data_IF_100201992977
#
_entry.id   IF_100201992977
#
_cell.length_a   1.000
_cell.length_b   1.000
_cell.length_c   1.000
_cell.angle_alpha   90.00
_cell.angle_beta   90.00
_cell.angle_gamma   90.00
#
_symmetry.space_group_name_H-M   'P 1'
#
loop_
_entity.id
_entity.type
_entity.pdbx_description
1 polymer ?
#
# COMPACT_ATOMS: atom_id res chain seq x y z
N UNK A 1 14.83 -20.69 -6.47
CA UNK A 1 13.94 -20.77 -7.33
C UNK A 1 12.70 -19.64 -6.73
N UNK A 2 11.92 -18.93 -7.06
CA UNK A 2 10.86 -17.75 -6.72
C UNK A 2 10.16 -18.10 -5.37
N UNK A 3 9.47 -19.29 -5.54
CA UNK A 3 8.77 -20.06 -4.67
C UNK A 3 9.72 -20.36 -3.25
N UNK A 4 10.97 -20.40 -3.29
CA UNK A 4 12.15 -20.78 -2.49
C UNK A 4 12.02 -19.46 -1.10
N UNK A 5 12.18 -18.28 -2.03
CA UNK A 5 12.25 -16.76 -1.89
C UNK A 5 10.85 -16.74 -0.75
N UNK A 6 9.87 -16.57 -1.73
CA UNK A 6 8.61 -16.80 -1.11
C UNK A 6 8.14 -17.35 0.28
N UNK A 7 8.65 -18.52 0.41
CA UNK A 7 9.12 -19.43 1.62
C UNK A 7 10.05 -18.98 2.42
N UNK A 8 10.99 -18.35 1.99
CA UNK A 8 11.95 -17.91 2.99
C UNK A 8 10.86 -16.87 3.61
N UNK A 9 10.63 -15.68 2.96
CA UNK A 9 9.51 -14.31 3.92
C UNK A 9 8.26 -14.78 4.98
N UNK A 10 7.99 -15.85 3.90
CA UNK A 10 6.72 -16.50 4.87
C UNK A 10 7.14 -16.64 5.84
N UNK A 11 8.23 -17.57 6.21
CA UNK A 11 8.88 -18.02 7.84
C UNK A 11 9.44 -17.16 8.41
N UNK A 12 9.82 -15.87 7.87
CA UNK A 12 10.82 -15.16 8.46
C UNK A 12 9.70 -14.21 9.53
N UNK A 13 8.56 -13.80 8.46
CA UNK A 13 7.29 -13.02 9.11
C UNK A 13 6.46 -14.30 10.45
N UNK A 14 6.66 -14.87 10.25
CA UNK A 14 6.40 -15.87 11.69
C UNK A 14 7.16 -15.83 12.24
N UNK A 15 8.34 -15.57 12.24
CA UNK A 15 9.14 -16.00 13.47
C UNK A 15 9.42 -14.54 13.89
N UNK A 16 9.26 -13.36 13.14
CA UNK A 16 9.73 -12.10 13.75
C UNK A 16 8.19 -11.57 13.89
N UNK A 17 7.30 -11.80 14.52
CA UNK A 17 5.48 -11.42 14.56
C UNK A 17 5.74 -10.32 15.44
N UNK A 18 6.32 -9.74 15.62
CA UNK A 18 6.04 -8.37 16.14
C UNK A 18 6.58 -7.63 15.29
N UNK A 19 8.09 -7.51 14.38
CA UNK A 19 8.17 -6.65 13.54
C UNK A 19 6.95 -6.87 12.06
N UNK A 20 6.38 -7.83 12.00
CA UNK A 20 5.05 -8.05 11.34
C UNK A 20 3.85 -7.10 11.64
N UNK A 21 3.60 -7.25 13.03
CA UNK A 21 2.34 -6.64 13.97
C UNK A 21 2.68 -4.95 13.52
N UNK A 22 3.93 -4.69 14.18
CA UNK A 22 4.18 -3.12 13.59
C UNK A 22 3.91 -3.28 12.92
N UNK A 23 4.34 -3.41 11.60
CA UNK A 23 4.50 -2.81 9.87
C UNK A 23 2.62 -2.44 9.77
N UNK A 24 2.12 -3.64 10.20
CA UNK A 24 0.78 -3.60 9.31
C UNK A 24 -0.78 -3.37 10.73
N UNK A 25 0.02 -2.74 12.22
CA UNK A 25 -1.18 -2.17 13.05
C UNK A 25 -2.15 -1.25 11.97
N UNK A 26 -1.38 -0.30 11.28
CA UNK A 26 -2.72 0.62 10.87
C UNK A 26 -3.57 0.24 9.63
N UNK A 27 -2.86 -0.89 8.95
CA UNK A 27 -4.28 -1.99 8.08
C UNK A 27 -5.01 -2.58 9.10
N UNK A 28 -4.98 -3.57 10.18
CA UNK A 28 -5.81 -3.70 11.08
C UNK A 28 -6.48 -3.03 11.56
N UNK A 29 -6.15 -1.88 11.67
CA UNK A 29 -7.12 -0.63 12.76
C UNK A 29 -8.28 0.06 11.59
N UNK A 30 -8.03 -0.51 10.20
CA UNK A 30 -8.51 0.45 9.07
C UNK A 30 -10.19 0.43 9.17
N UNK A 31 -10.38 -1.18 9.32
CA UNK A 31 -11.71 -1.74 9.64
C UNK A 31 -12.51 -0.74 10.51
N UNK A 32 -11.89 -0.63 11.40
CA UNK A 32 -12.60 -0.11 12.74
C UNK A 32 -12.89 1.49 12.58
N UNK A 33 -11.68 2.08 11.94
CA UNK A 33 -11.77 3.37 11.92
C UNK A 33 -12.94 3.68 10.46
N UNK A 34 -12.88 2.96 9.51
CA UNK A 34 -13.75 3.13 8.34
C UNK A 34 -15.02 3.03 8.99
N UNK A 35 -15.17 2.11 9.72
CA UNK A 35 -17.01 1.83 10.43
C UNK A 35 -17.24 3.08 11.13
N UNK A 36 -16.83 3.51 12.01
CA UNK A 36 -16.76 4.97 12.91
C UNK A 36 -17.35 5.76 12.38
N UNK A 37 -16.37 6.34 11.22
CA UNK A 37 -16.29 7.37 10.46
C UNK A 37 -17.88 7.19 9.81
N UNK A 38 -17.57 6.01 8.67
CA UNK A 38 -18.91 5.82 7.35
C UNK A 38 -20.13 6.05 8.54
N UNK A 39 -20.47 5.24 9.69
CA UNK A 39 -21.28 5.14 10.80
C UNK A 39 -21.90 6.62 11.32
N UNK A 40 -20.96 7.90 11.52
CA UNK A 40 -20.85 8.99 12.15
C UNK A 40 -21.38 10.15 10.67
N UNK A 41 -21.25 9.98 9.18
CA UNK A 41 -21.55 10.62 8.00
C UNK A 41 -22.85 9.89 7.82
N UNK A 42 -23.26 9.28 7.82
CA UNK A 42 -24.23 8.18 7.55
C UNK A 42 -25.14 8.46 8.35
N UNK A 43 -24.97 9.12 9.87
CA UNK A 43 -26.04 9.43 11.08
C UNK A 43 -27.23 11.04 10.51
N UNK A 44 -26.18 11.63 9.92
CA UNK A 44 -26.45 13.24 9.59
C UNK A 44 -27.45 12.83 7.86
N UNK A 45 -27.89 13.63 7.97
CA UNK A 45 -28.72 14.14 6.76
C UNK A 45 -27.58 14.89 5.70
N UNK A 46 -27.55 13.74 4.25
CA UNK A 46 -26.52 14.31 3.37
C UNK A 46 -27.23 15.21 2.20
N UNK A 47 -27.26 16.17 1.65
CA UNK A 47 -26.78 15.97 0.09
C UNK A 47 -26.08 15.45 -0.56
N UNK A 48 -26.19 15.61 -2.24
CA UNK A 48 -25.81 14.89 -2.90
C UNK A 48 -24.01 14.96 -2.71
N UNK A 49 -23.86 16.03 -2.67
CA UNK A 49 -22.09 16.22 -1.97
C UNK A 49 -21.26 15.65 -1.12
N UNK A 50 -22.48 15.64 -0.02
CA UNK A 50 -22.07 15.23 1.54
C UNK A 50 -22.14 13.07 1.04
N UNK A 51 -22.70 12.84 0.15
CA UNK A 51 -22.61 11.29 -0.09
C UNK A 51 -21.42 11.38 -0.94
N UNK A 52 -20.85 12.39 -1.91
CA UNK A 52 -19.53 12.25 -2.40
C UNK A 52 -18.46 12.36 -1.30
N UNK A 53 -18.53 13.00 -0.72
CA UNK A 53 -17.29 13.47 0.35
C UNK A 53 -17.64 12.43 1.27
N UNK A 54 -18.57 11.40 1.66
CA UNK A 54 -18.21 10.62 2.84
C UNK A 54 -17.48 9.37 1.87
N UNK A 55 -17.74 9.01 0.45
CA UNK A 55 -17.09 7.89 -0.37
C UNK A 55 -15.53 8.67 0.01
N UNK A 56 -15.22 9.88 -0.38
CA UNK A 56 -13.90 10.31 -0.37
C UNK A 56 -13.37 10.23 0.29
N UNK A 57 -13.96 10.60 2.01
CA UNK A 57 -13.61 9.89 3.18
C UNK A 57 -13.09 8.87 3.61
N UNK A 58 -14.25 8.23 3.28
CA UNK A 58 -13.13 6.30 3.45
C UNK A 58 -12.06 6.19 2.00
N UNK A 59 -12.58 6.62 1.12
CA UNK A 59 -10.93 6.17 -0.07
C UNK A 59 -9.79 7.17 0.87
N UNK A 60 -9.59 8.41 1.48
CA UNK A 60 -8.23 9.11 2.48
C UNK A 60 -8.21 7.96 3.66
N UNK A 61 -9.09 7.78 4.31
CA UNK A 61 -9.08 6.85 5.86
C UNK A 61 -8.21 5.70 5.11
N UNK A 62 -8.96 4.84 4.06
CA UNK A 62 -8.23 3.42 3.39
C UNK A 62 -6.94 3.50 3.18
N UNK A 63 -6.44 4.56 2.10
CA UNK A 63 -5.24 5.05 1.25
C UNK A 63 -4.31 5.40 2.30
N UNK A 64 -4.60 6.26 3.56
CA UNK A 64 -3.88 7.16 4.78
C UNK A 64 -2.89 5.67 5.12
N UNK A 65 -3.76 4.68 5.70
CA UNK A 65 -3.64 3.68 6.53
C UNK A 65 -2.92 2.64 5.84
N UNK A 66 -3.00 2.66 4.34
CA UNK A 66 -2.36 1.28 3.83
C UNK A 66 -1.31 2.30 3.08
N UNK A 67 -0.90 3.50 3.06
CA UNK A 67 0.12 4.57 2.72
C UNK A 67 1.54 4.19 4.03
N UNK A 68 0.91 4.09 5.48
CA UNK A 68 1.39 4.08 6.69
C UNK A 68 2.28 2.69 6.84
N UNK A 69 1.28 1.93 6.21
CA UNK A 69 1.95 0.46 6.65
C UNK A 69 2.40 -0.38 5.07
N UNK A 70 2.99 0.70 4.28
CA UNK A 70 4.22 0.63 3.13
C UNK A 70 5.43 0.70 3.26
N UNK A 71 5.50 1.29 4.71
CA UNK A 71 6.89 0.82 5.29
C UNK A 71 7.95 -0.08 5.45
N UNK A 72 7.04 -1.54 5.56
CA UNK A 72 8.00 -2.74 5.12
C UNK A 72 8.59 -2.79 4.28
N UNK A 73 7.54 -2.68 2.88
CA UNK A 73 8.10 -2.30 1.44
C UNK A 73 9.36 -1.37 1.15
N UNK A 74 9.56 0.29 1.99
CA UNK A 74 10.56 1.16 1.73
C UNK A 74 11.57 0.48 3.05
N UNK A 75 11.73 -0.48 3.03
CA UNK A 75 13.07 -1.03 4.58
C UNK A 75 13.31 -2.35 4.20
N UNK A 76 12.62 -3.08 3.00
CA UNK A 76 12.38 -4.27 2.30
C UNK A 76 13.72 -4.74 2.13
N UNK A 77 14.93 -4.24 1.77
CA UNK A 77 16.33 -4.13 0.98
C UNK A 77 17.26 -4.00 2.18
N UNK A 78 16.71 -1.98 2.92
CA UNK A 78 17.69 -2.32 4.28
C UNK A 78 17.76 -3.39 5.42
N UNK A 79 16.40 -3.76 5.37
CA UNK A 79 16.83 -4.71 6.93
C UNK A 79 17.21 -6.04 6.60
N UNK A 80 18.14 -6.12 5.07
CA UNK A 80 18.74 -7.37 5.09
C UNK A 80 20.14 -6.97 5.47
N UNK A 81 20.60 -5.72 5.52
CA UNK A 81 21.57 -5.60 6.44
C UNK A 81 23.08 -5.81 5.75
N UNK A 82 23.87 -6.44 6.33
CA UNK A 82 25.10 -7.16 6.71
C UNK A 82 24.84 -8.58 5.39
N UNK A 83 23.69 -9.08 5.32
CA UNK A 83 22.80 -10.42 5.03
C UNK A 83 22.90 -9.94 3.66
N UNK A 84 23.13 -8.96 3.16
CA UNK A 84 22.81 -8.33 1.47
C UNK A 84 23.84 -8.79 0.56
N UNK A 85 25.10 -9.06 1.32
CA UNK A 85 26.51 -9.65 0.60
C UNK A 85 26.54 -10.88 0.49
N UNK A 86 25.61 -11.79 1.28
CA UNK A 86 25.68 -13.36 1.08
C UNK A 86 24.52 -12.92 0.20
N UNK A 87 23.54 -12.40 -0.25
CA UNK A 87 21.99 -12.82 -0.89
C UNK A 87 22.97 -11.91 -2.47
N UNK A 88 24.01 -11.44 -2.89
CA UNK A 88 24.55 -11.37 -4.01
C UNK A 88 25.81 -12.56 -4.52
N UNK A 89 26.00 -13.25 -3.83
CA UNK A 89 26.65 -14.63 -3.98
C UNK A 89 25.66 -15.57 -4.39
N UNK A 90 24.61 -15.72 -3.61
CA UNK A 90 23.71 -16.55 -4.91
C UNK A 90 23.44 -16.80 -5.99
N UNK A 91 23.63 -17.95 -6.78
CA UNK A 91 23.54 -17.92 -7.89
C UNK A 91 22.22 -17.91 -8.56
N UNK A 92 21.27 -16.97 -8.30
CA UNK A 92 19.92 -16.85 -8.18
C UNK A 92 19.62 -15.25 -8.80
N UNK A 93 18.91 -14.84 -9.72
CA UNK A 93 18.36 -13.57 -10.55
C UNK A 93 18.27 -12.94 -9.01
N UNK A 94 19.21 -11.40 -9.32
CA UNK A 94 18.35 -11.16 -7.46
C UNK A 94 17.22 -10.28 -7.73
N UNK A 95 16.23 -9.96 -9.08
CA UNK A 95 15.36 -9.41 -9.53
C UNK A 95 14.56 -10.60 -9.17
N UNK A 96 14.25 -11.56 -8.59
CA UNK A 96 13.03 -12.77 -8.10
C UNK A 96 13.05 -12.93 -6.72
N UNK A 97 14.12 -12.08 -6.28
CA UNK A 97 14.48 -12.00 -4.84
C UNK A 97 13.31 -10.52 -4.56
N UNK A 98 13.66 -9.41 -5.33
CA UNK A 98 12.79 -8.31 -4.86
C UNK A 98 11.55 -8.46 -5.03
N UNK A 99 11.01 -9.15 -6.40
CA UNK A 99 9.36 -9.49 -6.54
C UNK A 99 9.00 -10.83 -5.57
N UNK A 100 9.72 -11.07 -4.70
CA UNK A 100 9.40 -11.95 -3.83
C UNK A 100 8.51 -11.12 -2.34
N UNK A 101 9.79 -10.48 -2.25
CA UNK A 101 9.69 -9.61 -1.27
C UNK A 101 8.21 -8.19 -1.20
N UNK A 102 7.83 -8.16 -2.50
CA UNK A 102 6.62 -7.05 -3.05
C UNK A 102 5.59 -8.48 -2.98
N UNK A 103 5.89 -9.31 -3.38
CA UNK A 103 4.46 -10.24 -3.50
C UNK A 103 3.64 -10.87 -2.35
N UNK A 104 4.68 -10.77 -0.59
CA UNK A 104 4.09 -10.90 0.10
C UNK A 104 3.63 -9.44 0.84
N UNK A 105 3.98 -8.21 0.88
CA UNK A 105 3.43 -7.81 1.25
C UNK A 105 2.19 -7.33 -0.02
N UNK A 106 2.05 -7.33 -1.08
CA UNK A 106 1.09 -7.07 -1.74
C UNK A 106 -0.37 -8.66 -1.77
N UNK A 107 -0.18 -9.69 -1.30
CA UNK A 107 -0.81 -10.37 -0.99
C UNK A 107 -1.38 -9.74 0.26
N UNK A 108 -0.66 -9.40 1.15
CA UNK A 108 -0.96 -9.73 2.94
C UNK A 108 -1.85 -8.27 3.48
N UNK A 109 -1.67 -7.26 2.31
CA UNK A 109 -1.58 -5.47 2.56
C UNK A 109 -3.24 -5.93 1.78
N UNK A 110 -3.25 -6.46 0.51
CA UNK A 110 -4.96 -6.60 -0.21
C UNK A 110 -5.82 -7.62 1.05
N UNK A 111 -5.45 -8.74 1.46
CA UNK A 111 -6.13 -9.40 2.31
C UNK A 111 -6.98 -8.42 3.26
N UNK A 112 -6.24 -7.65 4.11
CA UNK A 112 -6.31 -6.80 4.96
C UNK A 112 -7.47 -5.81 4.49
N UNK A 113 -6.93 -5.38 3.53
CA UNK A 113 -8.22 -4.48 3.05
C UNK A 113 -9.49 -4.69 2.29
N UNK A 114 -9.30 -5.96 1.96
CA UNK A 114 -10.18 -6.71 1.62
C UNK A 114 -11.28 -6.68 3.40
N UNK A 115 -10.45 -7.21 3.87
CA UNK A 115 -11.30 -7.82 5.22
C UNK A 115 -11.88 -6.25 5.92
N UNK A 116 -11.47 -5.49 5.53
CA UNK A 116 -11.73 -4.13 6.40
C UNK A 116 -13.05 -3.25 5.49
N UNK A 117 -13.22 -4.10 4.20
CA UNK A 117 -14.56 -2.95 3.19
C UNK A 117 -15.61 -4.47 4.02
N UNK A 118 -15.15 -5.37 3.87
CA UNK A 118 -16.39 -6.67 4.46
C UNK A 118 -16.72 -6.11 5.45
N UNK A 119 -16.23 -6.18 6.52
CA UNK A 119 -16.03 -5.54 7.88
C UNK A 119 -17.28 -4.73 7.78
N UNK A 120 -17.04 -3.12 7.19
CA UNK A 120 -17.35 -1.94 6.85
C UNK A 120 -19.20 -2.53 6.53
N UNK A 121 -18.82 -2.79 5.44
CA UNK A 121 -19.56 -3.63 4.59
C UNK A 121 -21.66 -4.27 4.93
N UNK A 122 -20.80 -5.17 6.20
CA UNK A 122 -21.52 -6.07 7.27
C UNK A 122 -22.43 -5.30 8.59
N UNK A 123 -21.30 -4.59 8.65
CA UNK A 123 -21.25 -4.17 9.83
C UNK A 123 -22.38 -2.46 10.19
N UNK A 124 -22.34 -1.62 8.69
CA UNK A 124 -22.65 -0.44 8.79
C UNK A 124 -24.23 -0.65 7.74
N UNK A 125 -25.04 -0.83 9.07
CA UNK A 125 -26.34 -1.14 8.32
C UNK A 125 -27.31 0.40 7.77
N UNK A 126 -26.61 1.51 8.21
CA UNK A 126 -26.93 2.51 7.57
C UNK A 126 -26.08 3.23 5.80
N UNK A 127 -25.79 2.33 5.25
CA UNK A 127 -25.55 2.38 4.04
C UNK A 127 -26.68 2.19 2.85
N UNK A 128 -26.99 3.58 2.48
CA UNK A 128 -28.04 3.26 1.35
C UNK A 128 -27.85 2.48 0.28
N UNK A 129 -26.79 2.65 -0.37
CA UNK A 129 -25.80 1.50 -1.49
C UNK A 129 -24.62 1.62 -1.34
N UNK A 130 -23.98 -0.23 -1.30
CA UNK A 130 -23.06 -0.37 -1.05
C UNK A 130 -22.17 -1.11 -2.09
N UNK A 131 -22.76 -0.54 -3.48
CA UNK A 131 -21.67 -0.77 -4.97
C UNK A 131 -20.97 0.63 -4.80
N UNK A 132 -20.62 1.53 -4.28
CA UNK A 132 -19.77 2.16 -4.39
C UNK A 132 -18.50 1.63 -3.63
N UNK A 133 -18.82 1.11 -2.71
CA UNK A 133 -17.71 0.84 -2.06
C UNK A 133 -17.39 -0.31 -2.08
N UNK A 134 -17.64 -1.76 -3.03
CA UNK A 134 -17.13 -2.31 -3.60
C UNK A 134 -16.25 -1.88 -4.98
N UNK A 135 -16.59 -0.55 -5.47
CA UNK A 135 -15.56 -0.04 -6.21
C UNK A 135 -14.68 0.57 -6.29
N UNK A 136 -14.83 1.36 -4.46
CA UNK A 136 -13.81 1.91 -3.76
C UNK A 136 -12.74 1.04 -3.73
N UNK A 137 -13.28 -0.37 -3.16
CA UNK A 137 -11.95 -1.35 -2.28
C UNK A 137 -11.32 -1.46 -3.76
N UNK A 138 -11.66 -1.93 -5.16
CA UNK A 138 -10.95 -2.04 -6.48
C UNK A 138 -9.96 -1.33 -6.49
N UNK A 139 -10.36 -0.14 -6.60
CA UNK A 139 -9.82 1.12 -6.61
C UNK A 139 -8.62 1.58 -5.95
N UNK A 140 -8.65 1.10 -4.24
CA UNK A 140 -7.88 1.01 -3.20
C UNK A 140 -6.63 -0.12 -3.54
N UNK A 141 -7.43 -0.93 -3.78
CA UNK A 141 -6.16 -2.39 -3.66
C UNK A 141 -5.04 -1.62 -5.02
N UNK A 142 -5.93 -1.23 -6.24
CA UNK A 142 -4.41 -0.37 -7.42
C UNK A 142 -3.66 0.22 -6.82
N UNK A 143 -4.13 1.23 -6.47
CA UNK A 143 -3.44 2.33 -5.63
C UNK A 143 -2.47 1.92 -4.75
N UNK A 144 -3.01 1.01 -3.85
CA UNK A 144 -2.31 0.59 -2.87
C UNK A 144 -1.05 -0.37 -3.43
N UNK A 145 -1.01 -0.66 -4.48
CA UNK A 145 -0.24 -2.02 -5.21
C UNK A 145 0.59 -0.83 -5.61
N UNK A 146 0.34 0.18 -6.40
CA UNK A 146 1.45 1.11 -7.03
C UNK A 146 2.15 1.92 -6.09
N UNK A 147 1.62 2.21 -4.91
CA UNK A 147 2.16 2.72 -3.96
C UNK A 147 3.14 1.75 -3.24
N UNK A 148 2.86 0.26 -2.74
CA UNK A 148 4.23 -0.92 -2.67
C UNK A 148 5.50 -0.74 -3.58
N UNK A 149 5.05 -0.74 -4.53
CA UNK A 149 6.22 -0.77 -5.80
C UNK A 149 6.99 0.71 -5.60
N UNK A 150 6.09 1.67 -5.64
CA UNK A 150 6.87 2.80 -4.92
C UNK A 150 7.76 2.96 -3.82
N UNK A 151 6.98 2.61 -2.06
CA UNK A 151 7.80 2.43 -1.69
C UNK A 151 9.11 1.60 -1.55
N UNK A 152 9.05 0.32 -2.25
CA UNK A 152 10.12 -0.43 -2.25
C UNK A 152 11.21 0.26 -3.24
N UNK A 153 10.95 0.91 -4.40
CA UNK A 153 11.79 2.25 -6.04
C UNK A 153 12.72 2.67 -4.20
N UNK A 154 12.14 3.40 -3.79
CA UNK A 154 12.84 4.62 -2.44
C UNK A 154 13.71 3.80 -1.96
N UNK A 155 13.42 2.70 -1.58
CA UNK A 155 14.82 1.39 -1.23
C UNK A 155 15.93 1.26 -2.01
N UNK A 156 15.47 0.99 -3.08
CA UNK A 156 16.64 0.38 -4.16
C UNK A 156 17.12 1.98 -4.46
N UNK A 157 16.49 3.09 -4.45
CA UNK A 157 17.47 4.06 -4.46
C UNK A 157 18.41 4.44 -3.87
N UNK A 158 18.17 4.37 -2.68
CA UNK A 158 19.07 4.74 -1.44
C UNK A 158 18.68 3.58 -0.24
N UNK A 159 19.68 2.88 -0.56
CA UNK A 159 19.39 1.37 0.55
C UNK A 159 20.37 1.84 1.69
N UNK A 160 19.76 1.89 2.38
CA UNK A 160 20.70 2.32 4.37
C UNK A 160 21.34 1.13 4.55
N UNK A 161 21.98 -0.08 4.53
CA UNK A 161 22.46 -1.27 4.93
C UNK A 161 23.59 -1.13 5.53
N UNK A 162 24.78 -0.04 5.73
CA UNK A 162 25.13 0.07 6.77
C UNK A 162 24.57 0.84 8.33
N UNK A 163 23.61 1.84 7.88
CA UNK A 163 22.64 1.88 8.95
C UNK A 163 22.21 1.54 9.59
N UNK A 164 21.51 0.53 8.87
CA UNK A 164 20.69 -0.65 9.66
C UNK A 164 21.50 -1.89 10.00
N UNK A 165 23.00 -2.24 9.64
CA UNK A 165 23.55 -3.16 10.36
C UNK A 165 24.48 -2.74 11.53
N UNK A 166 24.45 -1.63 11.20
CA UNK A 166 25.31 -0.62 12.86
C UNK A 166 24.28 -0.47 13.94
N UNK A 167 22.70 0.19 13.36
CA UNK A 167 22.30 0.33 14.50
C UNK A 167 20.88 -0.90 15.50
N UNK A 168 20.31 -1.63 14.05
CA UNK A 168 19.95 -2.70 14.29
C UNK A 168 18.09 -1.69 13.99
N UNK A 169 18.39 -0.45 13.94
CA UNK A 169 16.52 0.08 14.43
C UNK A 169 16.38 0.75 13.08
N UNK A 170 15.04 0.14 12.77
CA UNK A 170 14.44 0.57 11.70
C UNK A 170 14.03 2.14 11.79
N UNK A 171 13.33 2.34 13.02
CA UNK A 171 12.95 3.73 13.00
C UNK A 171 13.62 4.84 12.29
N UNK A 172 14.78 5.04 12.90
CA UNK A 172 15.48 6.08 12.82
C UNK A 172 15.86 6.08 11.00
N UNK A 173 15.37 5.65 10.42
CA UNK A 173 16.26 5.54 8.53
C UNK A 173 14.89 6.18 7.68
N UNK A 174 15.37 7.31 7.52
CA UNK A 174 15.01 8.62 6.43
C UNK A 174 14.13 7.51 5.46
N UNK A 175 14.49 6.56 4.72
CA UNK A 175 13.28 5.88 3.59
C UNK A 175 11.70 5.92 4.07
N UNK A 176 11.79 5.35 4.86
CA UNK A 176 10.53 5.20 6.14
C UNK A 176 9.34 6.13 5.65
N UNK A 177 10.25 7.46 6.46
CA UNK A 177 9.48 8.57 6.31
C UNK A 177 9.33 9.31 5.01
N UNK A 178 9.90 9.30 4.31
CA UNK A 178 10.10 9.49 2.70
C UNK A 178 8.68 8.56 2.29
N UNK A 179 8.94 7.52 2.41
CA UNK A 179 7.88 6.47 2.10
C UNK A 179 6.28 7.20 2.43
N UNK A 180 6.20 7.78 4.05
CA UNK A 180 5.15 8.03 4.61
C UNK A 180 4.43 9.05 3.45
N UNK A 181 5.62 10.39 3.68
CA UNK A 181 5.38 11.70 2.89
C UNK A 181 4.63 11.57 1.48
N UNK A 182 5.03 10.72 1.24
CA UNK A 182 5.25 10.06 -0.52
C UNK A 182 3.76 9.75 -0.53
N UNK A 183 3.22 8.82 0.34
CA UNK A 183 2.09 8.07 0.52
C UNK A 183 0.92 8.89 0.53
N UNK A 184 1.27 10.04 1.77
CA UNK A 184 0.53 11.31 2.30
C UNK A 184 -0.13 12.09 1.40
N UNK A 185 1.10 12.66 0.64
CA UNK A 185 1.09 13.51 -0.65
C UNK A 185 0.15 12.60 -1.77
N UNK A 186 0.52 11.42 -2.40
CA UNK A 186 -0.82 10.66 -3.13
C UNK A 186 -2.02 10.48 -2.59
N UNK A 187 -2.15 10.18 -1.18
CA UNK A 187 -3.64 9.97 -1.04
C UNK A 187 -4.69 11.22 -0.63
N UNK A 188 -3.86 12.38 -0.32
CA UNK A 188 -4.60 13.61 -0.57
C UNK A 188 -5.14 13.56 -2.13
N UNK A 189 -4.29 13.62 -3.23
CA UNK A 189 -4.16 13.77 -4.54
C UNK A 189 -5.66 12.88 -5.00
N UNK A 190 -5.68 11.24 -4.70
CA UNK A 190 -6.51 10.45 -5.44
C UNK A 190 -7.77 10.59 -4.44
N UNK A 191 -7.62 11.08 -3.20
CA UNK A 191 -8.92 11.16 -2.66
C UNK A 191 -9.76 12.80 -2.91
N UNK A 192 -8.86 13.89 -3.59
CA UNK A 192 -9.49 15.13 -4.20
C UNK A 192 -9.90 14.69 -5.85
N UNK A 193 -9.41 13.81 -6.42
CA UNK A 193 -9.93 12.89 -7.40
C UNK A 193 -10.99 12.47 -7.48
N UNK A 194 -11.08 11.76 -6.59
CA UNK A 194 -12.09 10.82 -6.53
C UNK A 194 -13.75 11.81 -5.91
N UNK A 195 -13.73 13.16 -5.07
CA UNK A 195 -14.51 14.08 -5.10
C UNK A 195 -14.74 14.46 -6.13
N UNK A 196 -14.06 14.93 -6.62
CA UNK A 196 -13.71 15.70 -8.04
C UNK A 196 -14.93 14.93 -9.15
N UNK A 197 -14.38 13.90 -9.60
CA UNK A 197 -15.48 12.83 -10.22
C UNK A 197 -16.37 12.44 -9.69
N UNK A 198 -16.49 12.19 -8.76
CA UNK A 198 -17.77 12.00 -8.34
C UNK A 198 -19.23 13.48 -8.27
N UNK A 199 -18.21 14.67 -7.49
CA UNK A 199 -19.38 15.49 -8.08
C UNK A 199 -19.25 16.15 -8.97
N UNK A 200 -18.87 15.78 -9.89
CA UNK A 200 -19.12 16.60 -11.35
C UNK A 200 -20.71 15.63 -12.01
N UNK A 201 -21.12 15.14 -11.36
CA UNK A 201 -22.22 14.55 -12.35
C UNK A 201 -21.90 13.45 -13.24
N UNK A 202 -22.90 12.53 -13.52
CA UNK A 202 -23.51 12.84 -15.00
C UNK A 202 -23.46 11.01 -14.97
N UNK A 203 -23.01 10.16 -15.46
CA UNK A 203 -23.84 8.25 -15.62
C UNK A 203 -22.68 7.98 -14.47
N UNK A 204 -23.38 7.12 -13.34
CA UNK A 204 -22.31 6.99 -12.55
C UNK A 204 -21.31 6.02 -13.01
N UNK A 205 -21.92 4.91 -13.66
CA UNK A 205 -20.93 4.12 -14.53
C UNK A 205 -19.36 4.42 -14.90
N UNK A 206 -19.62 5.46 -15.60
CA UNK A 206 -18.49 6.55 -16.26
C UNK A 206 -17.74 6.91 -15.53
N UNK A 207 -18.23 7.12 -14.08
CA UNK A 207 -17.17 8.22 -12.86
C UNK A 207 -16.75 6.88 -12.70
N UNK A 208 -16.63 5.82 -12.37
CA UNK A 208 -16.56 4.75 -11.63
C UNK A 208 -15.17 4.61 -12.79
N UNK A 209 -15.45 3.96 -13.87
CA UNK A 209 -14.68 3.55 -14.64
C UNK A 209 -13.12 5.00 -15.06
N UNK A 210 -13.55 5.72 -14.62
CA UNK A 210 -12.45 6.73 -14.78
C UNK A 210 -11.78 6.63 -13.26
N UNK A 211 -12.19 6.21 -12.64
CA UNK A 211 -11.67 6.48 -11.23
C UNK A 211 -10.53 4.83 -10.70
N UNK A 212 -11.50 4.21 -11.29
CA UNK A 212 -10.40 2.74 -12.08
C UNK A 212 -9.44 2.40 -12.71
N UNK A 213 -9.78 3.49 -13.99
CA UNK A 213 -8.78 3.71 -14.83
C UNK A 213 -7.71 4.08 -14.40
N UNK A 214 -7.83 5.38 -13.84
CA UNK A 214 -6.55 6.22 -13.34
C UNK A 214 -6.11 5.29 -12.42
N UNK A 215 -6.34 4.62 -11.70
CA UNK A 215 -5.49 4.05 -10.43
C UNK A 215 -5.31 2.68 -11.05
N UNK A 216 -5.36 2.03 -12.69
CA UNK A 216 -5.02 1.30 -13.09
C UNK A 216 -3.47 1.50 -13.72
N UNK A 217 -3.80 2.89 -14.48
CA UNK A 217 -2.74 3.86 -15.41
C UNK A 217 -1.77 3.92 -14.09
N UNK A 218 -1.96 3.93 -12.56
CA UNK A 218 -1.05 4.13 -11.58
C UNK A 218 -0.46 3.07 -11.37
N UNK A 219 -1.47 2.20 -11.45
CA UNK A 219 -0.54 0.85 -11.00
C UNK A 219 0.74 0.73 -12.36
N UNK A 220 0.38 0.54 -13.38
CA UNK A 220 0.65 0.35 -14.46
C UNK A 220 2.30 0.57 -14.93
N UNK A 221 2.21 2.19 -14.78
CA UNK A 221 3.24 3.23 -14.82
C UNK A 221 4.28 2.88 -13.45
N UNK A 222 3.80 2.82 -12.42
CA UNK A 222 4.79 2.43 -11.15
C UNK A 222 5.19 0.69 -11.41
N UNK A 223 4.39 -0.18 -11.80
CA UNK A 223 5.26 -1.38 -12.06
C UNK A 223 6.17 -1.07 -13.13
N UNK A 224 6.01 -0.66 -14.15
CA UNK A 224 7.03 -0.31 -15.57
C UNK A 224 8.31 0.60 -15.17
N UNK A 225 8.35 1.72 -14.15
CA UNK A 225 9.47 2.44 -13.64
C UNK A 225 10.33 1.14 -12.49
N UNK A 226 9.42 0.58 -11.63
CA UNK A 226 10.05 -0.50 -10.47
C UNK A 226 10.74 -1.30 -11.90
N UNK A 227 10.01 -2.14 -12.70
CA UNK A 227 10.88 -3.29 -13.34
C UNK A 227 12.26 -2.69 -13.51
N UNK A 228 12.02 -1.47 -14.65
CA UNK A 228 13.25 -0.30 -15.26
C UNK A 228 14.45 -0.22 -14.00
N UNK A 229 13.70 0.50 -13.30
CA UNK A 229 14.64 0.94 -11.67
C UNK A 229 16.05 -0.44 -11.11
N UNK A 230 15.24 -1.49 -11.19
CA UNK A 230 15.66 -3.02 -10.47
C UNK A 230 16.61 -3.41 -11.51
N UNK A 231 16.61 -3.64 -12.75
CA UNK A 231 17.17 -3.62 -13.99
C UNK A 231 18.23 -3.02 -13.69
N UNK A 232 18.60 -1.45 -13.74
CA UNK A 232 19.72 -0.67 -13.69
C UNK A 232 20.66 0.04 -12.35
N UNK A 233 19.54 -0.35 -11.63
CA UNK A 233 20.47 0.59 -10.12
C UNK A 233 21.35 -1.25 -8.97
N UNK A 234 19.91 -1.93 -9.25
CA UNK A 234 20.00 -3.50 -8.09
C UNK A 234 21.57 -3.75 -8.80
N UNK A 235 21.92 -4.16 -9.68
CA UNK A 235 23.34 -4.41 -9.57
C UNK A 235 24.37 -3.42 -9.25
N UNK A 236 23.97 -2.58 -8.83
CA UNK A 236 25.16 -1.29 -8.58
C UNK A 236 25.01 -1.35 -7.13
N UNK A 237 24.30 -1.79 -6.29
CA UNK A 237 24.26 -1.51 -4.67
C UNK A 237 25.84 -2.26 -4.03
N UNK A 238 26.34 -1.68 -3.57
CA UNK A 238 27.36 -1.51 -2.89
C UNK A 238 26.94 -1.68 -1.49
N UNK A 239 27.95 -2.79 -0.66
CA UNK A 239 27.74 -2.80 0.20
C UNK A 239 28.88 -1.66 1.25
#
# INVERSE_FOLDING_TARGET
TFLTFVKKEWLLSIRNINDLVSNYVFLVATPYVLFFMVSIFTAVDRNTLGHSMTIGFSAFISLLMASASNTASALAITQEGAEFVLLKTVPADTTKMAWAKIFFNLIFSSIIIIISFVVLIIFATRIENVVPYWLLLIAILLINAGLIFWSLQIDIMNPKLREYAASGDSSSINNASRSILIGFITTILFTALVVIILFTGGNPVWQWVKIIGIALVFMLARMYLYNSYLKNIFPEIEF
#
